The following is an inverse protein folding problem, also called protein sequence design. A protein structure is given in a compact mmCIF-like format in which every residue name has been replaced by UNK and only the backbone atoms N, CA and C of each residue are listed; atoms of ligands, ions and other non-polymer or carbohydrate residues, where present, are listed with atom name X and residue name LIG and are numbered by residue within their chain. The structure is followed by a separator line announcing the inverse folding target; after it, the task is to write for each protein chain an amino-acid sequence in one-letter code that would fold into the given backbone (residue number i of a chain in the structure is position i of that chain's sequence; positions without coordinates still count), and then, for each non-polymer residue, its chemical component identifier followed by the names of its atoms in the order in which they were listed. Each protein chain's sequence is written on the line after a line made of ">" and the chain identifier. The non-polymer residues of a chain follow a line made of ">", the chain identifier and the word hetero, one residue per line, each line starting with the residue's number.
data_IF_487516788472
#
_entry.id   IF_487516788472
#
_cell.length_a   1.000
_cell.length_b   1.000
_cell.length_c   1.000
_cell.angle_alpha   90.00
_cell.angle_beta   90.00
_cell.angle_gamma   90.00
#
_symmetry.space_group_name_H-M   'P 1'
#
loop_
_entity.id
_entity.type
_entity.pdbx_description
1 polymer ?
#
# COMPACT_ATOMS: atom_id res chain seq x y z
N UNK A 1 -3.54 -7.17 -39.36
CA UNK A 1 -3.19 -5.39 -39.97
C UNK A 1 -4.12 -4.44 -39.42
N UNK A 2 -3.90 -3.73 -38.68
CA UNK A 2 -4.91 -2.03 -38.83
C UNK A 2 -5.70 -2.52 -38.08
N UNK A 3 -5.58 -2.31 -36.70
CA UNK A 3 -6.49 -1.40 -35.77
C UNK A 3 -7.44 -0.25 -36.70
N UNK A 4 -8.60 0.21 -36.06
CA UNK A 4 -9.06 1.59 -35.91
C UNK A 4 -10.74 1.41 -35.65
N UNK A 5 -10.82 1.66 -34.37
CA UNK A 5 -12.08 2.43 -34.11
C UNK A 5 -12.25 2.33 -32.16
N UNK A 6 -11.68 3.53 -31.42
CA UNK A 6 -12.70 3.65 -30.64
C UNK A 6 -11.83 4.77 -29.81
N UNK A 7 -11.73 6.49 -30.35
CA UNK A 7 -11.01 7.84 -29.41
C UNK A 7 -11.09 8.22 -30.13
N UNK A 8 -12.74 8.16 -29.96
CA UNK A 8 -13.80 10.00 -30.15
C UNK A 8 -14.56 10.22 -29.30
N UNK A 9 -14.73 10.00 -28.18
CA UNK A 9 -15.40 11.34 -27.44
C UNK A 9 -14.98 10.88 -26.42
N UNK A 10 -14.78 12.51 -25.89
CA UNK A 10 -14.42 13.85 -24.67
C UNK A 10 -13.83 14.73 -25.02
N UNK A 11 -14.15 16.02 -24.38
CA UNK A 11 -14.11 17.13 -24.59
C UNK A 11 -14.50 18.36 -25.51
N UNK A 12 -16.01 18.06 -26.00
CA UNK A 12 -16.28 19.33 -25.85
C UNK A 12 -16.75 20.73 -24.48
N UNK A 13 -16.16 20.65 -24.11
CA UNK A 13 -16.56 21.96 -23.36
C UNK A 13 -15.17 22.97 -22.67
N UNK A 14 -14.64 23.75 -23.65
CA UNK A 14 -13.77 24.52 -23.06
C UNK A 14 -13.27 25.45 -23.96
N UNK A 15 -14.45 26.85 -24.72
CA UNK A 15 -13.84 27.42 -25.82
C UNK A 15 -14.25 28.76 -25.72
N UNK A 16 -13.63 29.75 -25.47
CA UNK A 16 -13.64 30.80 -25.62
C UNK A 16 -14.93 32.43 -25.25
N UNK A 17 -14.10 32.45 -24.32
CA UNK A 17 -14.36 34.25 -24.50
C UNK A 17 -13.18 35.10 -23.86
N UNK A 18 -12.36 36.05 -24.53
CA UNK A 18 -12.51 36.96 -25.39
C UNK A 18 -11.77 38.08 -25.35
N UNK A 19 -10.68 38.86 -26.10
CA UNK A 19 -10.00 40.31 -26.06
C UNK A 19 -10.94 41.01 -26.04
N UNK A 20 -10.19 42.12 -24.84
CA UNK A 20 -10.72 43.53 -25.14
C UNK A 20 -9.93 44.68 -23.92
N UNK A 21 -9.04 45.54 -24.77
CA UNK A 21 -8.97 46.84 -24.66
C UNK A 21 -7.66 47.13 -23.97
N UNK A 22 -6.52 47.87 -23.69
CA UNK A 22 -5.69 48.66 -23.53
C UNK A 22 -5.85 49.31 -22.40
N UNK A 23 -4.62 49.88 -21.90
CA UNK A 23 -4.87 50.70 -20.66
C UNK A 23 -4.56 51.31 -19.15
N UNK A 24 -3.23 51.34 -18.87
CA UNK A 24 -2.84 51.86 -17.76
C UNK A 24 -1.38 51.18 -17.06
N UNK A 25 -0.91 52.25 -16.97
CA UNK A 25 0.72 51.55 -16.61
C UNK A 25 1.04 51.80 -15.39
N UNK A 26 1.18 50.49 -14.48
CA UNK A 26 1.38 50.70 -12.99
C UNK A 26 2.05 49.34 -12.19
N UNK A 27 3.01 49.53 -11.98
CA UNK A 27 4.22 48.74 -12.13
C UNK A 27 3.32 47.52 -10.66
N UNK A 28 2.76 46.51 -11.09
CA UNK A 28 2.73 45.25 -10.29
C UNK A 28 3.21 44.35 -10.63
N UNK A 29 4.74 43.73 -10.53
CA UNK A 29 5.02 42.77 -10.68
C UNK A 29 3.68 41.37 -10.49
N UNK A 30 3.23 41.12 -10.95
CA UNK A 30 2.51 39.61 -11.30
C UNK A 30 3.40 38.58 -11.30
N UNK A 31 3.91 37.41 -9.99
CA UNK A 31 5.15 36.73 -10.53
C UNK A 31 4.09 35.66 -11.70
N UNK A 32 4.15 35.59 -12.77
CA UNK A 32 3.58 34.56 -13.68
C UNK A 32 4.66 33.18 -14.32
N UNK A 33 5.15 33.09 -12.96
CA UNK A 33 6.32 31.59 -13.06
C UNK A 33 6.11 30.32 -12.89
N UNK A 34 4.94 29.78 -12.34
CA UNK A 34 4.32 28.63 -12.21
C UNK A 34 3.86 28.10 -13.03
N UNK A 35 3.10 28.40 -13.86
CA UNK A 35 2.09 27.57 -14.97
C UNK A 35 2.42 26.94 -16.09
N UNK A 36 4.21 27.01 -16.52
CA UNK A 36 4.88 26.57 -17.61
C UNK A 36 4.78 25.20 -17.55
N UNK A 37 5.70 24.99 -16.10
CA UNK A 37 5.80 23.70 -15.90
C UNK A 37 4.97 22.67 -15.85
N UNK A 38 3.54 22.98 -15.59
CA UNK A 38 2.79 22.33 -15.18
C UNK A 38 2.02 21.48 -16.09
N UNK A 39 1.90 22.84 -16.96
CA UNK A 39 1.26 22.74 -18.11
C UNK A 39 1.85 21.42 -19.41
N UNK A 40 3.40 21.61 -19.23
CA UNK A 40 4.07 20.43 -19.88
C UNK A 40 3.72 18.68 -18.96
N UNK A 41 3.99 19.04 -17.64
CA UNK A 41 3.72 17.94 -16.94
C UNK A 41 2.59 16.93 -17.09
N UNK A 42 0.97 18.00 -17.55
CA UNK A 42 0.10 17.71 -17.78
C UNK A 42 0.07 16.76 -19.10
N UNK A 43 1.11 17.79 -20.41
CA UNK A 43 0.71 17.34 -21.45
C UNK A 43 1.48 16.17 -21.82
N UNK A 44 2.72 15.57 -20.68
CA UNK A 44 3.53 14.65 -20.51
C UNK A 44 2.34 13.74 -20.07
N UNK A 45 1.62 13.42 -19.36
CA UNK A 45 0.84 12.66 -18.63
C UNK A 45 -0.23 12.40 -19.77
N UNK A 46 -1.05 13.15 -20.14
CA UNK A 46 -1.62 12.91 -21.32
C UNK A 46 -0.91 12.18 -22.81
N UNK A 47 0.05 12.47 -22.73
CA UNK A 47 0.90 11.54 -23.69
C UNK A 47 0.69 10.10 -23.77
N UNK A 48 1.00 9.80 -22.09
CA UNK A 48 1.11 8.31 -21.36
C UNK A 48 2.52 8.27 -20.96
N UNK A 49 3.44 9.39 -20.99
CA UNK A 49 4.40 9.55 -20.60
C UNK A 49 4.44 9.86 -19.30
N UNK A 50 4.24 8.79 -18.12
CA UNK A 50 4.29 9.07 -16.83
C UNK A 50 5.22 9.36 -16.33
N UNK A 51 6.14 8.24 -16.68
CA UNK A 51 7.69 8.52 -15.88
C UNK A 51 8.33 9.92 -15.90
N UNK A 52 8.00 10.57 -17.09
CA UNK A 52 8.77 12.32 -17.45
C UNK A 52 7.38 12.94 -17.15
N UNK A 53 6.10 12.87 -16.97
CA UNK A 53 5.43 13.84 -15.68
C UNK A 53 5.71 13.51 -14.69
N UNK A 54 5.79 12.91 -13.86
CA UNK A 54 6.30 12.45 -12.70
C UNK A 54 7.87 13.11 -11.84
N UNK A 55 8.58 12.64 -13.06
CA UNK A 55 9.93 13.46 -12.85
C UNK A 55 9.77 15.53 -12.65
N UNK A 56 9.30 15.91 -13.62
CA UNK A 56 8.72 17.37 -14.00
C UNK A 56 7.84 17.59 -12.48
N UNK A 57 7.02 16.75 -12.30
CA UNK A 57 5.90 17.12 -11.10
C UNK A 57 6.82 17.22 -9.76
N UNK A 58 7.45 16.01 -9.21
CA UNK A 58 8.59 16.07 -8.31
C UNK A 58 10.01 17.37 -8.58
N UNK A 59 9.92 18.09 -9.68
CA UNK A 59 10.74 19.10 -9.30
C UNK A 59 9.49 20.82 -8.81
N UNK A 60 8.20 20.66 -9.46
CA UNK A 60 7.69 21.38 -8.77
C UNK A 60 6.92 21.32 -7.50
N UNK A 61 6.66 20.48 -7.18
CA UNK A 61 6.49 20.38 -5.57
C UNK A 61 7.56 20.34 -4.55
N UNK A 62 8.78 20.45 -5.09
CA UNK A 62 9.92 21.03 -3.95
C UNK A 62 9.34 22.44 -3.93
N UNK A 63 8.53 23.07 -4.36
CA UNK A 63 7.82 24.28 -3.94
C UNK A 63 6.91 24.23 -2.88
N UNK A 64 6.90 24.90 -1.56
CA UNK A 64 6.02 25.01 -0.55
C UNK A 64 4.59 25.17 -0.98
N UNK A 65 4.89 26.34 -2.20
CA UNK A 65 3.69 26.95 -2.70
C UNK A 65 2.99 25.91 -4.22
N UNK A 66 3.52 24.56 -4.22
CA UNK A 66 3.01 23.95 -5.33
C UNK A 66 1.70 24.47 -5.81
N UNK A 67 1.32 24.14 -7.09
CA UNK A 67 -0.05 24.55 -7.51
C UNK A 67 -1.11 22.59 -6.97
N UNK A 68 -1.96 23.43 -6.25
CA UNK A 68 -3.23 21.96 -5.92
C UNK A 68 -2.86 20.88 -6.96
N UNK A 69 -2.57 21.45 -8.12
CA UNK A 69 -2.85 20.87 -9.88
C UNK A 69 -2.00 19.70 -9.99
N UNK A 70 -0.91 19.98 -9.59
CA UNK A 70 0.55 19.37 -9.18
C UNK A 70 0.30 18.22 -8.66
N UNK A 71 -0.13 18.73 -7.28
CA UNK A 71 -0.48 17.66 -6.34
C UNK A 71 -1.29 16.38 -6.47
N UNK A 72 -2.69 16.43 -7.23
CA UNK A 72 -3.64 15.80 -7.75
C UNK A 72 -2.98 14.58 -8.76
N UNK A 73 -2.33 15.43 -9.94
CA UNK A 73 -1.66 14.73 -11.02
C UNK A 73 -0.40 14.03 -10.56
N UNK A 74 0.19 14.39 -9.22
CA UNK A 74 1.31 14.00 -8.39
C UNK A 74 0.71 12.21 -8.43
N UNK A 75 -0.66 12.53 -7.42
CA UNK A 75 -1.14 11.25 -6.60
C UNK A 75 -1.81 10.42 -7.54
N UNK A 76 -2.25 10.61 -8.77
CA UNK A 76 -3.14 9.58 -9.72
C UNK A 76 -2.03 8.92 -10.12
N UNK A 77 -0.96 9.50 -10.54
CA UNK A 77 0.44 8.91 -11.18
C UNK A 77 0.86 7.55 -10.20
N UNK A 78 1.19 8.53 -8.75
CA UNK A 78 1.47 7.26 -7.65
C UNK A 78 0.38 6.12 -7.32
N UNK A 79 -0.65 6.65 -7.47
CA UNK A 79 -1.92 6.03 -7.87
C UNK A 79 -1.72 4.71 -8.99
N UNK A 80 -1.69 4.64 -10.30
CA UNK A 80 -0.99 4.22 -11.34
C UNK A 80 -0.12 3.75 -10.93
N UNK A 81 0.77 3.49 -10.45
CA UNK A 81 2.16 2.73 -10.41
C UNK A 81 2.25 2.31 -9.05
N UNK A 82 0.81 2.29 -8.01
CA UNK A 82 0.91 1.32 -7.19
C UNK A 82 1.40 1.75 -5.65
N UNK A 83 1.75 2.97 -5.79
CA UNK A 83 2.73 3.64 -4.64
C UNK A 83 1.39 4.57 -3.74
N UNK A 84 0.77 3.74 -2.94
CA UNK A 84 -0.43 4.46 -2.36
C UNK A 84 -0.53 4.86 -1.31
N UNK A 85 0.58 4.97 -0.86
CA UNK A 85 1.34 5.81 0.34
C UNK A 85 1.42 6.78 0.09
N UNK A 86 2.52 7.12 -0.94
CA UNK A 86 2.95 8.19 -1.40
C UNK A 86 1.87 8.98 -2.23
N UNK A 87 0.88 8.80 -2.93
CA UNK A 87 -0.11 8.72 -3.48
C UNK A 87 -0.84 9.70 -2.36
N UNK A 88 -1.37 9.07 -1.05
CA UNK A 88 -1.48 9.56 -0.12
C UNK A 88 -1.21 11.13 0.19
N UNK A 89 0.02 10.83 0.59
CA UNK A 89 0.69 12.04 1.04
C UNK A 89 0.37 12.86 0.18
N UNK A 90 0.39 12.79 -1.12
CA UNK A 90 -0.05 14.16 -2.12
C UNK A 90 -1.70 14.54 -2.08
N UNK A 91 -2.46 13.77 -1.69
CA UNK A 91 -3.87 14.09 -1.68
C UNK A 91 -4.43 14.66 -1.03
N UNK A 92 -4.05 14.34 0.48
CA UNK A 92 -3.87 14.86 1.92
C UNK A 92 -3.89 16.33 1.82
N UNK A 93 -2.43 16.85 2.11
CA UNK A 93 -2.56 18.66 1.83
C UNK A 93 -3.47 19.48 0.52
N UNK A 94 -3.55 18.49 -1.09
CA UNK A 94 -4.20 18.52 -1.76
C UNK A 94 -5.97 19.64 -0.99
N UNK A 95 -6.75 18.39 -0.55
CA UNK A 95 -7.68 18.58 -0.26
C UNK A 95 -7.94 19.58 0.92
N UNK A 96 -6.78 19.64 1.67
CA UNK A 96 -6.92 20.90 2.78
C UNK A 96 -6.94 22.06 2.17
N UNK A 97 -6.12 22.26 1.26
CA UNK A 97 -6.01 23.47 0.28
C UNK A 97 -7.04 23.97 0.00
N UNK A 98 -7.82 23.08 -1.02
CA UNK A 98 -8.56 23.45 -1.21
C UNK A 98 -10.35 23.95 -0.55
N UNK A 99 -10.17 22.97 0.67
CA UNK A 99 -11.50 23.48 1.40
C UNK A 99 -11.28 24.52 2.25
N UNK A 100 -9.55 24.85 2.45
CA UNK A 100 -9.41 26.65 2.74
C UNK A 100 -9.88 27.29 1.97
N UNK A 101 -9.53 27.08 0.44
CA UNK A 101 -9.71 28.18 -0.58
C UNK A 101 -11.24 28.42 -0.65
N UNK A 102 -12.28 27.22 -0.24
CA UNK A 102 -13.35 26.81 -0.87
C UNK A 102 -14.40 27.61 0.74
N UNK A 103 -13.58 27.33 1.93
CA UNK A 103 -14.08 28.62 3.01
C UNK A 103 -14.03 29.75 2.69
N UNK A 104 -13.19 30.24 2.16
CA UNK A 104 -12.65 32.05 1.84
C UNK A 104 -12.92 32.64 0.76
N UNK A 105 -14.46 31.73 0.31
CA UNK A 105 -15.36 32.15 -0.65
C UNK A 105 -14.79 31.62 -2.33
N UNK A 106 -13.92 31.15 -2.64
CA UNK A 106 -13.20 30.11 -3.75
C UNK A 106 -14.33 29.11 -4.41
N UNK A 107 -15.38 29.31 -4.51
CA UNK A 107 -16.50 28.37 -4.73
C UNK A 107 -16.48 27.76 -6.32
N UNK A 108 -15.33 28.30 -7.28
CA UNK A 108 -14.46 27.59 -8.40
C UNK A 108 -13.95 26.60 -8.05
N UNK A 109 -13.12 26.32 -7.10
CA UNK A 109 -12.87 25.06 -6.83
C UNK A 109 -13.44 23.66 -6.09
N UNK A 110 -14.81 23.89 -5.71
CA UNK A 110 -15.64 22.65 -5.76
C UNK A 110 -15.51 21.55 -6.62
N UNK A 111 -15.34 21.93 -7.40
CA UNK A 111 -15.21 20.74 -8.85
C UNK A 111 -13.74 20.15 -8.84
N UNK A 112 -12.77 20.65 -8.55
CA UNK A 112 -11.52 20.03 -8.08
C UNK A 112 -11.71 19.49 -6.74
N UNK A 113 -12.03 19.84 -5.92
CA UNK A 113 -12.21 19.70 -4.59
C UNK A 113 -13.25 18.22 -4.27
N UNK A 114 -13.98 18.07 -5.55
CA UNK A 114 -15.40 17.00 -5.69
C UNK A 114 -14.13 15.73 -6.55
N UNK A 115 -13.20 16.08 -7.19
CA UNK A 115 -12.04 14.90 -7.64
C UNK A 115 -11.55 14.75 -6.79
N UNK A 116 -10.49 15.60 -6.23
CA UNK A 116 -9.25 15.14 -5.08
C UNK A 116 -10.00 14.27 -3.48
N UNK A 117 -11.43 14.17 -3.29
CA UNK A 117 -12.32 13.56 -2.93
C UNK A 117 -12.32 11.70 -3.40
N UNK A 118 -12.96 12.11 -4.67
CA UNK A 118 -12.84 10.88 -5.56
C UNK A 118 -11.39 10.00 -5.68
N UNK A 119 -10.17 10.69 -6.34
CA UNK A 119 -9.07 10.23 -5.97
C UNK A 119 -8.68 9.76 -5.12
N UNK A 120 -8.68 10.27 -3.64
CA UNK A 120 -8.66 9.67 -2.00
C UNK A 120 -9.00 8.77 -2.08
N UNK A 121 -11.02 8.16 -2.40
CA UNK A 121 -11.43 7.31 -2.22
C UNK A 121 -10.97 6.06 -3.28
N UNK A 122 -10.33 6.23 -4.41
CA UNK A 122 -9.91 5.11 -5.49
C UNK A 122 -8.16 5.10 -4.62
N UNK A 123 -7.58 5.26 -3.86
CA UNK A 123 -6.41 4.96 -3.46
C UNK A 123 -6.96 4.40 -2.23
N UNK A 124 -7.82 4.64 -1.53
CA UNK A 124 -7.91 3.68 -0.15
C UNK A 124 -9.00 2.65 -0.94
N UNK A 125 -9.34 2.37 -2.04
CA UNK A 125 -9.92 0.88 -2.76
C UNK A 125 -9.14 0.42 -3.57
N UNK A 126 -8.55 0.64 -3.83
CA UNK A 126 -6.97 0.00 -4.45
C UNK A 126 -6.70 -1.13 -4.15
N UNK A 127 -6.22 -1.57 -2.61
CA UNK A 127 -5.86 -2.74 -2.16
C UNK A 127 -7.12 -3.74 -2.55
N UNK A 128 -8.57 -3.37 -2.67
CA UNK A 128 -9.36 -4.13 -2.38
C UNK A 128 -9.70 -4.56 -4.16
N UNK A 129 -9.70 -4.44 -4.63
CA UNK A 129 -8.89 -4.71 -6.20
C UNK A 129 -8.96 -6.18 -6.01
N UNK A 130 -7.49 -6.18 -5.27
CA UNK A 130 -6.88 -7.32 -5.52
C UNK A 130 -7.39 -8.47 -4.89
N UNK A 131 -7.70 -8.38 -3.45
CA UNK A 131 -8.85 -9.02 -2.65
C UNK A 131 -10.01 -9.32 -3.64
N UNK A 132 -10.26 -8.53 -4.20
CA UNK A 132 -11.70 -9.14 -5.55
C UNK A 132 -11.08 -10.02 -6.34
N UNK A 133 -9.91 -10.03 -6.70
CA UNK A 133 -9.81 -10.79 -7.71
C UNK A 133 -9.12 -12.37 -7.74
N UNK A 134 -9.01 -12.58 -5.98
CA UNK A 134 -8.92 -14.24 -5.90
C UNK A 134 -10.46 -14.91 -6.34
N UNK A 135 -10.29 -16.35 -6.13
CA UNK A 135 -11.20 -17.19 -6.39
C UNK A 135 -12.63 -17.23 -5.16
N UNK A 136 -11.74 -16.65 -3.97
CA UNK A 136 -12.82 -17.06 -2.27
C UNK A 136 -12.12 -15.26 -1.86
N UNK A 137 -12.32 -14.35 -2.14
CA UNK A 137 -12.16 -13.13 -1.55
C UNK A 137 -12.32 -12.98 0.14
N UNK A 138 -10.99 -12.27 0.72
CA UNK A 138 -11.51 -12.30 2.01
C UNK A 138 -12.30 -11.02 1.92
N UNK A 139 -14.03 -10.88 2.32
CA UNK A 139 -14.66 -10.45 2.72
C UNK A 139 -14.65 -9.10 3.69
N UNK A 140 -13.90 -9.74 4.61
CA UNK A 140 -13.73 -8.70 6.06
C UNK A 140 -12.59 -7.89 5.64
N UNK A 141 -11.47 -8.34 4.72
CA UNK A 141 -10.52 -7.02 4.17
C UNK A 141 -11.50 -5.95 3.26
N UNK A 142 -12.26 -7.16 2.33
CA UNK A 142 -12.97 -6.20 1.25
C UNK A 142 -13.89 -4.59 2.33
N UNK A 143 -14.59 -5.33 3.10
CA UNK A 143 -15.68 -4.68 3.79
C UNK A 143 -14.65 -3.34 4.49
N UNK A 144 -13.74 -3.72 4.98
CA UNK A 144 -12.48 -3.10 5.74
C UNK A 144 -12.13 -1.72 4.24
N UNK A 145 -11.62 -2.29 3.47
CA UNK A 145 -11.25 -1.13 2.62
C UNK A 145 -12.39 -0.32 1.94
N UNK A 146 -13.39 -1.03 1.72
CA UNK A 146 -14.71 -0.20 1.61
C UNK A 146 -14.83 0.81 1.95
N UNK A 147 -15.06 0.54 3.57
CA UNK A 147 -15.64 1.60 4.10
C UNK A 147 -14.47 2.58 4.71
N UNK A 148 -12.99 2.26 4.28
CA UNK A 148 -12.01 3.52 4.20
C UNK A 148 -12.29 4.97 2.86
N UNK A 149 -12.45 4.23 2.10
CA UNK A 149 -13.09 4.77 0.89
C UNK A 149 -14.51 5.76 0.86
N UNK A 150 -15.36 5.11 2.02
CA UNK A 150 -16.57 5.59 2.11
C UNK A 150 -16.80 6.70 1.99
N UNK A 151 -16.56 7.67 2.74
CA UNK A 151 -16.65 8.86 3.05
C UNK A 151 -16.19 9.99 2.25
N UNK A 152 -14.70 9.44 1.38
CA UNK A 152 -14.42 10.01 0.64
C UNK A 152 -15.04 10.20 -1.05
N UNK A 153 -15.47 8.91 -1.14
CA UNK A 153 -16.24 8.67 -2.44
C UNK A 153 -17.64 9.54 -2.37
N UNK A 154 -18.57 9.07 -0.93
CA UNK A 154 -19.63 10.29 -0.73
C UNK A 154 -19.76 11.82 -0.75
N UNK A 155 -18.38 12.27 0.08
CA UNK A 155 -18.00 13.62 -0.15
C UNK A 155 -17.63 13.95 -1.47
N UNK A 156 -17.10 12.96 -2.73
CA UNK A 156 -17.31 13.53 -4.15
C UNK A 156 -18.35 13.99 -4.60
N UNK A 157 -19.09 12.30 -4.51
CA UNK A 157 -21.11 12.83 -4.86
C UNK A 157 -21.65 14.02 -4.38
N UNK A 158 -21.43 13.73 -3.41
CA UNK A 158 -21.96 15.27 -2.74
C UNK A 158 -21.57 16.22 -3.27
N UNK A 159 -20.46 16.58 -3.79
CA UNK A 159 -20.30 17.72 -4.32
C UNK A 159 -20.37 18.05 -5.91
N UNK A 160 -20.50 16.88 -6.75
CA UNK A 160 -20.45 16.28 -7.88
C UNK A 160 -21.93 15.31 -8.19
N UNK A 161 -22.69 14.83 -7.75
CA UNK A 161 -23.39 14.10 -8.18
C UNK A 161 -23.52 13.98 -10.22
N UNK A 162 -23.18 14.79 -10.95
CA UNK A 162 -23.37 14.96 -12.15
C UNK A 162 -22.14 14.31 -12.85
N UNK A 163 -21.17 14.54 -12.23
CA UNK A 163 -20.09 13.31 -12.59
C UNK A 163 -20.30 12.06 -12.16
N UNK A 164 -20.79 10.84 -13.90
CA UNK A 164 -20.82 9.96 -13.72
C UNK A 164 -19.69 8.62 -12.87
N UNK A 165 -18.60 9.37 -12.80
CA UNK A 165 -17.76 8.64 -12.34
C UNK A 165 -17.43 8.25 -10.51
N UNK A 166 -17.84 9.24 -10.21
CA UNK A 166 -18.47 9.58 -8.40
C UNK A 166 -19.90 9.05 -8.51
N UNK A 167 -20.45 8.90 -8.98
CA UNK A 167 -21.58 8.21 -9.17
C UNK A 167 -21.47 6.28 -8.83
N UNK A 168 -20.72 6.02 -9.60
CA UNK A 168 -20.37 4.43 -9.61
C UNK A 168 -19.65 4.51 -8.79
N UNK A 169 -18.67 5.00 -8.12
CA UNK A 169 -17.84 5.06 -6.95
C UNK A 169 -18.59 5.01 -5.77
N UNK A 170 -19.56 5.74 -5.44
CA UNK A 170 -20.66 5.90 -4.66
C UNK A 170 -21.71 4.45 -4.66
N UNK A 171 -21.96 4.31 -5.76
CA UNK A 171 -22.91 2.99 -5.93
C UNK A 171 -22.14 2.14 -5.38
N UNK A 172 -20.87 1.39 -5.45
CA UNK A 172 -20.23 0.51 -4.95
C UNK A 172 -20.07 0.10 -3.54
N UNK A 173 -19.72 1.66 -2.94
CA UNK A 173 -19.50 1.41 -1.10
C UNK A 173 -21.57 1.25 -0.92
N UNK A 174 -22.55 1.49 -1.70
CA UNK A 174 -23.40 1.05 -0.74
C UNK A 174 -24.16 -0.41 -1.42
N UNK A 175 -23.38 -0.81 -2.53
CA UNK A 175 -23.90 -2.22 -2.62
C UNK A 175 -23.23 -2.74 -1.58
N UNK A 176 -22.10 -2.80 -0.72
CA UNK A 176 -21.14 -3.42 -0.35
C UNK A 176 -21.94 -3.33 1.40
N UNK A 177 -22.17 -2.13 1.41
CA UNK A 177 -22.89 -2.01 2.85
C UNK A 177 -24.33 -2.01 3.12
N UNK A 178 -25.09 -2.41 2.00
CA UNK A 178 -26.69 -2.80 2.04
C UNK A 178 -26.54 -4.28 2.54
N UNK A 179 -25.21 -4.87 1.79
CA UNK A 179 -25.30 -6.34 2.60
C UNK A 179 -24.82 -6.92 3.62
N UNK A 180 -24.02 -6.00 4.45
CA UNK A 180 -24.07 -6.12 5.94
C UNK A 180 -25.35 -6.55 6.76
N UNK A 181 -26.12 -5.49 6.08
CA UNK A 181 -27.85 -6.12 6.99
C UNK A 181 -28.41 -6.87 6.60
N UNK A 182 -28.36 -7.74 5.26
CA UNK A 182 -29.17 -9.00 5.40
C UNK A 182 -29.11 -10.64 5.04
N UNK A 183 -28.02 -10.68 5.74
CA UNK A 183 -27.38 -11.55 6.32
C UNK A 183 -27.33 -13.11 5.33
N UNK A 184 -28.09 -13.27 3.79
CA UNK A 184 -28.20 -14.23 2.79
C UNK A 184 -27.49 -13.81 1.52
N UNK A 185 -26.56 -14.89 1.05
CA UNK A 185 -25.95 -14.89 -0.46
C UNK A 185 -25.55 -13.66 -0.94
N UNK A 186 -25.46 -12.83 -0.39
CA UNK A 186 -25.34 -11.09 -1.24
C UNK A 186 -24.01 -10.59 -1.30
N UNK A 187 -23.56 -11.42 -0.97
CA UNK A 187 -21.54 -11.52 -0.89
C UNK A 187 -21.46 -11.24 -2.59
N UNK A 188 -21.90 -12.11 -3.17
CA UNK A 188 -21.50 -12.33 -4.97
C UNK A 188 -22.04 -11.08 -5.51
N UNK A 189 -22.86 -10.03 -5.29
CA UNK A 189 -23.45 -8.74 -5.68
C UNK A 189 -22.61 -7.69 -5.39
N UNK A 190 -21.93 -7.65 -4.43
CA UNK A 190 -21.28 -6.26 -3.69
C UNK A 190 -20.16 -6.56 -4.91
N UNK A 191 -19.20 -7.70 -4.59
CA UNK A 191 -18.12 -8.10 -5.67
C UNK A 191 -18.57 -8.06 -7.01
N UNK A 192 -19.44 -8.28 -7.55
CA UNK A 192 -19.92 -7.89 -8.99
C UNK A 192 -19.68 -6.55 -9.67
N UNK A 193 -20.45 -5.93 -8.39
CA UNK A 193 -20.22 -4.22 -8.79
C UNK A 193 -18.59 -3.41 -8.74
N UNK A 194 -18.55 -4.11 -7.52
CA UNK A 194 -16.79 -3.81 -7.28
C UNK A 194 -16.06 -4.19 -8.44
N UNK A 195 -15.86 -4.77 -9.19
CA UNK A 195 -15.14 -5.44 -9.75
C UNK A 195 -15.18 -5.29 -11.17
N UNK A 196 -16.63 -5.00 -11.38
CA UNK A 196 -17.32 -4.19 -12.85
C UNK A 196 -16.80 -2.60 -12.64
N UNK A 197 -16.91 -2.32 -11.57
CA UNK A 197 -16.66 -0.62 -10.86
C UNK A 197 -14.76 -0.73 -11.67
N UNK A 198 -13.84 -1.48 -11.29
CA UNK A 198 -12.85 -1.49 -11.37
C UNK A 198 -11.97 -1.49 -12.84
N UNK A 199 -12.86 -3.08 -13.32
CA UNK A 199 -12.52 -2.81 -14.63
C UNK A 199 -13.22 -1.72 -15.80
N UNK A 200 -13.77 -0.43 -14.68
CA UNK A 200 -14.29 0.52 -15.96
C UNK A 200 -13.45 1.64 -15.74
N UNK A 201 -12.91 1.89 -14.31
CA UNK A 201 -12.17 3.25 -13.84
C UNK A 201 -10.70 3.35 -14.41
N UNK A 202 -10.72 4.02 -15.46
CA UNK A 202 -9.36 4.14 -16.18
C UNK A 202 -8.12 4.33 -15.43
N UNK A 203 -8.22 4.75 -14.21
CA UNK A 203 -7.24 5.01 -13.22
C UNK A 203 -6.51 3.72 -12.57
N UNK A 204 -7.65 2.38 -12.55
CA UNK A 204 -7.29 1.07 -12.33
C UNK A 204 -6.71 0.60 -13.57
N UNK A 205 -7.58 0.63 -14.42
CA UNK A 205 -7.10 0.21 -16.04
C UNK A 205 -5.46 0.06 -15.88
N UNK A 206 -4.97 1.27 -15.88
CA UNK A 206 -3.44 1.36 -16.01
C UNK A 206 -2.53 0.72 -14.96
N UNK A 207 -3.37 -0.08 -13.97
CA UNK A 207 -2.54 -0.29 -12.65
C UNK A 207 -1.73 -2.00 -12.93
N UNK A 208 -2.54 -2.91 -13.61
CA UNK A 208 -2.29 -4.15 -14.24
C UNK A 208 -1.18 -4.04 -15.23
N UNK A 209 -0.17 -4.06 -14.71
CA UNK A 209 0.73 -5.35 -14.03
C UNK A 209 1.98 -4.68 -12.55
N UNK A 210 1.42 -3.78 -12.57
CA UNK A 210 2.77 -3.24 -10.87
C UNK A 210 2.07 -3.19 -9.48
N UNK A 211 1.12 -3.66 -9.02
CA UNK A 211 0.56 -3.21 -7.91
C UNK A 211 1.44 -4.27 -7.18
N UNK A 212 1.90 -3.66 -6.00
CA UNK A 212 2.74 -4.92 -5.40
C UNK A 212 1.81 -6.34 -4.71
N UNK A 213 1.97 -7.51 -4.12
CA UNK A 213 1.33 -8.99 -4.16
C UNK A 213 0.28 -7.84 -2.75
N UNK A 214 -0.93 -8.75 -2.84
CA UNK A 214 -2.34 -8.45 -2.44
C UNK A 214 -2.62 -8.70 -1.15
N UNK A 215 -1.66 -8.84 0.38
CA UNK A 215 -1.33 -9.15 1.08
C UNK A 215 -1.55 -8.04 1.74
N UNK A 216 -1.38 -6.67 1.81
CA UNK A 216 -1.55 -5.86 2.58
C UNK A 216 -3.37 -5.39 3.06
N UNK A 217 -3.37 -5.78 4.14
CA UNK A 217 -4.63 -5.22 4.66
C UNK A 217 -4.32 -3.86 5.59
N UNK A 218 -5.23 -2.72 6.36
CA UNK A 218 -4.78 -1.20 6.17
C UNK A 218 -4.72 -1.33 7.99
N UNK A 219 -3.63 -1.37 8.07
CA UNK A 219 -3.24 -0.23 8.96
C UNK A 219 -1.74 -0.36 9.65
N UNK A 220 -1.85 1.26 10.06
CA UNK A 220 -0.31 1.81 10.23
C UNK A 220 0.53 2.11 9.00
N UNK A 221 0.36 3.42 9.22
CA UNK A 221 1.72 4.01 9.02
C UNK A 221 2.52 3.92 8.39
N UNK A 222 4.01 3.84 7.83
CA UNK A 222 4.91 3.52 7.36
C UNK A 222 5.97 3.86 8.54
N UNK A 223 6.13 3.60 9.71
CA UNK A 223 7.34 3.06 10.16
C UNK A 223 8.23 2.84 9.65
N UNK A 224 9.54 2.92 8.81
CA UNK A 224 9.93 2.45 8.60
C UNK A 224 10.33 0.69 8.71
N UNK A 225 9.79 -0.46 8.01
CA UNK A 225 9.86 -1.50 8.21
C UNK A 225 11.61 -2.26 8.49
N UNK A 226 12.63 -1.29 8.61
CA UNK A 226 13.75 -1.74 8.68
C UNK A 226 13.84 -1.84 10.70
N UNK A 227 13.46 -1.73 11.75
CA UNK A 227 13.29 -2.11 12.67
C UNK A 227 13.21 -3.28 12.92
N UNK A 228 11.87 -3.51 12.61
CA UNK A 228 11.71 -5.72 12.73
C UNK A 228 11.97 -5.63 11.95
N UNK A 229 12.47 -5.27 10.59
CA UNK A 229 13.61 -6.29 9.62
C UNK A 229 14.66 -6.58 10.15
N UNK A 230 15.87 -5.71 10.99
CA UNK A 230 16.61 -5.75 12.15
C UNK A 230 16.44 -6.78 13.28
N UNK A 231 15.52 -6.67 13.87
CA UNK A 231 14.86 -7.66 14.82
C UNK A 231 15.07 -9.26 14.52
N UNK A 232 14.64 -9.69 13.18
CA UNK A 232 14.48 -10.58 12.25
C UNK A 232 15.80 -11.54 11.83
N UNK A 233 16.43 -10.56 11.64
CA UNK A 233 17.71 -10.71 10.81
C UNK A 233 18.69 -11.17 12.48
N UNK A 234 18.53 -10.30 13.29
CA UNK A 234 19.48 -10.64 14.45
C UNK A 234 19.24 -11.77 15.24
N UNK A 235 17.62 -11.71 14.87
CA UNK A 235 16.87 -13.34 15.30
C UNK A 235 17.77 -14.39 14.64
N UNK A 236 17.90 -14.73 13.17
CA UNK A 236 18.76 -15.65 12.40
C UNK A 236 20.02 -15.96 12.94
N UNK A 237 20.90 -14.92 13.32
CA UNK A 237 21.79 -14.60 14.28
C UNK A 237 21.98 -15.41 15.43
N UNK A 238 21.44 -14.85 16.29
CA UNK A 238 20.89 -15.62 17.44
C UNK A 238 20.59 -17.19 17.69
N UNK A 239 19.89 -17.75 16.71
CA UNK A 239 19.38 -18.90 16.75
C UNK A 239 20.30 -19.84 16.43
N UNK A 240 21.62 -19.52 15.23
CA UNK A 240 22.73 -19.53 15.45
C UNK A 240 23.20 -20.48 16.35
N UNK A 241 23.93 -19.21 16.97
CA UNK A 241 24.57 -19.56 18.48
C UNK A 241 23.66 -20.37 19.35
N UNK A 242 22.49 -20.02 19.62
CA UNK A 242 21.92 -20.80 20.79
C UNK A 242 21.50 -22.43 20.07
N UNK A 243 21.94 -22.39 19.18
CA UNK A 243 22.00 -24.12 18.64
C UNK A 243 23.68 -24.92 18.73
N UNK A 244 24.43 -23.69 18.04
CA UNK A 244 25.56 -24.23 17.84
C UNK A 244 26.37 -24.70 19.25
N UNK A 245 26.05 -23.50 19.97
CA UNK A 245 26.96 -22.55 20.67
C UNK A 245 26.30 -23.46 22.13
N UNK A 246 24.93 -23.95 22.01
CA UNK A 246 24.06 -23.77 23.62
C UNK A 246 24.28 -22.15 24.33
N UNK A 247 24.61 -21.31 23.95
CA UNK A 247 24.43 -19.84 24.11
C UNK A 247 22.65 -19.25 24.19
N UNK A 248 21.90 -19.58 25.32
CA UNK A 248 20.90 -19.22 25.61
C UNK A 248 20.48 -17.68 26.20
N UNK A 249 21.25 -17.01 26.33
CA UNK A 249 21.17 -15.49 26.72
C UNK A 249 20.97 -14.55 25.84
N UNK A 250 21.82 -14.85 24.69
CA UNK A 250 20.85 -13.86 23.43
C UNK A 250 20.31 -14.23 22.85
N UNK A 251 19.27 -14.94 23.51
CA UNK A 251 17.71 -15.10 23.33
C UNK A 251 16.58 -14.16 23.40
N UNK A 252 17.10 -13.41 25.17
CA UNK A 252 16.01 -12.62 25.45
C UNK A 252 16.20 -11.00 24.92
N UNK A 253 17.56 -10.86 23.85
CA UNK A 253 17.67 -9.43 23.07
C UNK A 253 16.64 -9.74 21.71
N UNK A 254 16.11 -10.69 21.49
CA UNK A 254 14.90 -10.36 20.49
C UNK A 254 13.99 -11.44 20.18
N UNK A 255 14.10 -12.44 21.80
CA UNK A 255 12.52 -13.13 21.30
C UNK A 255 11.73 -12.57 23.03
N UNK A 256 10.38 -13.15 23.19
CA UNK A 256 9.61 -12.88 24.29
C UNK A 256 8.30 -13.69 24.54
N UNK A 257 8.21 -14.16 25.31
CA UNK A 257 6.71 -14.69 25.59
C UNK A 257 6.94 -16.25 25.53
N UNK A 258 6.22 -17.00 24.60
CA UNK A 258 6.08 -18.15 24.26
C UNK A 258 7.49 -18.80 23.16
N UNK A 259 7.59 -17.71 22.46
CA UNK A 259 8.45 -17.71 21.57
C UNK A 259 9.99 -17.93 22.22
N UNK A 260 9.99 -17.17 23.19
CA UNK A 260 11.62 -17.35 24.21
C UNK A 260 11.42 -19.00 24.67
N UNK A 261 10.20 -19.38 25.53
CA UNK A 261 10.42 -20.20 26.15
C UNK A 261 10.20 -21.79 25.66
N UNK A 262 9.74 -21.32 24.09
CA UNK A 262 9.94 -22.97 23.67
C UNK A 262 11.21 -22.94 23.01
N UNK A 263 11.49 -22.00 22.73
CA UNK A 263 13.36 -22.02 22.33
C UNK A 263 14.15 -22.49 23.21
N UNK A 264 14.51 -22.09 24.37
CA UNK A 264 14.89 -22.16 25.27
C UNK A 264 14.84 -24.07 25.55
N UNK A 265 14.15 -24.41 25.52
CA UNK A 265 12.81 -25.21 25.49
C UNK A 265 14.04 -26.63 24.66
N UNK A 266 13.81 -25.81 23.76
CA UNK A 266 14.51 -26.93 22.19
C UNK A 266 15.96 -26.46 22.50
N UNK A 267 16.61 -25.63 22.93
CA UNK A 267 17.90 -25.19 22.99
C UNK A 267 18.67 -26.77 24.32
N UNK A 268 17.83 -26.45 25.07
CA UNK A 268 17.94 -26.81 26.62
C UNK A 268 17.62 -28.78 26.11
N UNK A 269 17.02 -29.01 25.40
CA UNK A 269 16.75 -30.65 25.10
C UNK A 269 17.95 -31.15 24.26
N UNK A 270 18.50 -30.22 23.23
CA UNK A 270 20.00 -30.54 22.60
C UNK A 270 21.38 -30.76 23.82
N UNK A 271 21.45 -29.44 24.50
CA UNK A 271 22.33 -29.52 25.61
C UNK A 271 21.73 -30.75 26.46
N UNK A 272 20.56 -31.62 26.90
CA UNK A 272 20.66 -32.56 27.64
C UNK A 272 20.57 -33.86 27.05
N UNK A 273 20.95 -33.98 25.84
CA UNK A 273 20.99 -35.03 24.90
C UNK A 273 22.43 -35.54 24.25
N UNK A 274 23.54 -36.02 24.96
CA UNK A 274 24.85 -36.02 24.72
C UNK A 274 24.69 -36.36 23.10
N UNK A 275 23.88 -37.61 22.44
CA UNK A 275 23.81 -37.88 21.35
C UNK A 275 23.51 -37.31 20.26
N UNK A 276 22.87 -36.19 20.87
CA UNK A 276 22.33 -35.32 19.35
C UNK A 276 23.39 -34.27 19.28
N UNK A 277 23.51 -33.60 18.44
CA UNK A 277 24.92 -32.59 18.01
C UNK A 277 24.45 -31.93 16.83
N UNK A 278 24.31 -30.71 17.11
CA UNK A 278 24.12 -29.43 16.08
C UNK A 278 25.18 -28.90 15.36
N UNK A 279 25.73 -29.46 14.19
CA UNK A 279 27.12 -29.07 13.41
C UNK A 279 26.99 -27.97 12.66
N UNK A 280 26.16 -27.72 12.29
CA UNK A 280 25.73 -26.55 11.16
C UNK A 280 24.70 -25.63 10.88
N UNK A 281 24.21 -24.51 11.47
CA UNK A 281 23.16 -23.93 10.82
C UNK A 281 23.25 -22.65 9.93
N UNK A 282 22.87 -22.61 8.95
CA UNK A 282 23.50 -21.35 7.80
C UNK A 282 22.28 -21.02 7.20
N UNK A 283 22.12 -19.68 7.58
CA UNK A 283 21.29 -19.03 6.70
C UNK A 283 21.55 -18.93 5.47
N UNK A 284 20.93 -19.46 3.86
CA UNK A 284 21.59 -18.76 2.71
C UNK A 284 20.60 -17.41 2.57
N UNK A 285 19.44 -17.81 2.80
CA UNK A 285 18.19 -16.01 2.48
C UNK A 285 17.21 -16.20 3.49
N UNK A 286 16.69 -14.93 3.90
CA UNK A 286 16.11 -14.22 3.93
C UNK A 286 15.59 -13.19 3.54
N UNK A 287 13.96 -13.54 2.95
CA UNK A 287 13.20 -13.12 2.31
C UNK A 287 11.88 -12.42 3.06
N UNK A 288 11.72 -11.27 3.28
CA UNK A 288 10.42 -10.59 3.76
C UNK A 288 9.73 -10.25 2.85
N UNK A 289 8.15 -11.58 3.17
CA UNK A 289 7.26 -11.96 2.25
C UNK A 289 6.62 -10.19 2.83
N UNK A 290 5.83 -10.33 3.55
CA UNK A 290 5.02 -9.54 4.20
C UNK A 290 5.52 -8.85 5.37
N UNK A 291 5.22 -8.05 5.92
CA UNK A 291 5.11 -7.12 7.33
C UNK A 291 3.40 -6.42 7.61
N UNK A 292 3.18 -7.16 8.43
CA UNK A 292 1.48 -6.32 8.97
C UNK A 292 1.61 -5.71 10.63
N UNK A 293 1.49 -4.25 10.82
CA UNK A 293 1.92 -3.75 11.64
C UNK A 293 -0.21 -4.14 12.15
N UNK A 294 -0.63 -4.92 13.69
CA UNK A 294 -1.69 -4.68 14.25
C UNK A 294 -2.18 -3.65 14.66
N UNK A 295 -0.94 -3.07 15.31
CA UNK A 295 -1.19 -1.90 16.18
C UNK A 295 0.22 -1.36 16.39
N UNK A 296 0.48 -0.18 16.85
CA UNK A 296 1.55 0.53 17.41
C UNK A 296 3.30 -0.40 17.98
N UNK A 297 2.11 -1.55 18.55
CA UNK A 297 2.88 -2.06 19.13
C UNK A 297 3.03 -3.31 19.00
N UNK A 298 2.38 -4.40 17.98
CA UNK A 298 2.13 -5.23 17.40
C UNK A 298 2.63 -5.54 16.05
N UNK A 299 2.94 -6.49 15.59
CA UNK A 299 3.11 -6.73 14.35
C UNK A 299 3.00 -8.06 13.69
N UNK A 300 3.11 -8.75 12.44
CA UNK A 300 3.36 -9.89 12.33
C UNK A 300 3.85 -9.74 10.71
N UNK A 301 5.04 -10.75 11.04
CA UNK A 301 5.79 -11.06 9.69
C UNK A 301 5.94 -12.09 9.03
N UNK A 302 5.61 -11.95 7.88
CA UNK A 302 5.54 -13.11 6.85
C UNK A 302 7.46 -13.38 6.49
N UNK A 303 7.72 -14.56 6.70
CA UNK A 303 9.18 -14.46 5.65
C UNK A 303 9.51 -16.03 5.05
N UNK A 304 10.78 -16.15 4.01
CA UNK A 304 10.75 -17.01 3.33
C UNK A 304 12.19 -17.32 3.89
N UNK A 305 12.70 -18.32 4.87
CA UNK A 305 13.62 -18.55 4.95
C UNK A 305 14.47 -19.86 4.18
N UNK A 306 15.36 -19.75 3.84
CA UNK A 306 16.15 -20.86 3.23
C UNK A 306 17.69 -20.91 3.86
N UNK A 307 17.45 -22.11 4.85
CA UNK A 307 18.83 -22.22 5.65
C UNK A 307 18.95 -24.11 5.54
N UNK A 308 21.16 -23.96 5.59
CA UNK A 308 21.25 -25.43 5.67
C UNK A 308 21.13 -25.48 7.53
N UNK A 309 20.80 -26.37 7.26
CA UNK A 309 20.71 -27.16 9.05
C UNK A 309 21.92 -28.99 8.92
N UNK A 310 22.86 -28.84 10.02
CA UNK A 310 23.64 -29.85 9.95
C UNK A 310 23.64 -30.52 11.18
N UNK A 311 22.86 -31.82 11.87
CA UNK A 311 23.07 -32.56 12.82
C UNK A 311 23.01 -34.17 13.02
N UNK A 312 23.21 -34.52 13.91
CA UNK A 312 23.32 -35.64 14.24
C UNK A 312 21.93 -36.76 14.08
N UNK A 313 20.80 -36.36 13.82
CA UNK A 313 19.70 -36.41 13.88
C UNK A 313 19.33 -37.27 12.20
N UNK A 314 19.11 -35.89 11.70
CA UNK A 314 18.93 -35.60 10.33
C UNK A 314 20.16 -35.57 9.12
N UNK A 315 21.24 -35.17 9.96
CA UNK A 315 22.39 -35.12 8.96
C UNK A 315 22.24 -33.66 8.16
N UNK A 316 23.06 -33.60 6.94
CA UNK A 316 22.70 -32.30 6.24
C UNK A 316 21.24 -31.90 5.68
N UNK A 317 20.85 -30.76 5.66
CA UNK A 317 19.48 -30.70 5.26
C UNK A 317 19.26 -29.49 4.39
N UNK A 318 18.72 -29.09 3.17
CA UNK A 318 18.75 -27.72 3.00
C UNK A 318 16.92 -27.57 3.15
N UNK A 319 16.46 -26.67 3.71
CA UNK A 319 15.18 -26.37 4.19
C UNK A 319 14.95 -24.98 3.85
N UNK A 320 13.77 -25.25 3.01
CA UNK A 320 13.40 -23.81 2.70
C UNK A 320 11.93 -23.87 2.91
N UNK A 321 11.30 -22.78 3.49
CA UNK A 321 10.16 -22.57 4.67
C UNK A 321 9.72 -21.28 4.59
N UNK A 322 8.47 -20.91 4.89
CA UNK A 322 7.64 -20.19 5.30
C UNK A 322 7.50 -19.94 6.85
N UNK A 323 7.51 -18.73 7.26
CA UNK A 323 7.71 -18.64 8.61
C UNK A 323 6.75 -17.01 9.17
N UNK A 324 5.64 -17.19 9.60
CA UNK A 324 5.16 -16.60 10.46
C UNK A 324 5.71 -16.36 11.65
N UNK A 325 5.82 -14.69 11.80
CA UNK A 325 6.43 -14.39 13.04
C UNK A 325 5.50 -13.65 13.53
N UNK A 326 5.10 -13.52 15.00
CA UNK A 326 4.45 -12.92 15.80
C UNK A 326 5.54 -11.58 16.80
N UNK A 327 5.66 -10.33 16.69
CA UNK A 327 6.43 -9.50 17.33
C UNK A 327 5.65 -8.42 17.91
N UNK A 328 6.12 -8.06 19.29
CA UNK A 328 5.27 -7.23 20.03
C UNK A 328 6.79 -5.78 20.31
N UNK A 329 6.46 -4.41 20.28
CA UNK A 329 7.33 -3.96 20.48
C UNK A 329 7.18 -3.65 22.21
N UNK A 330 8.47 -2.97 22.71
CA UNK A 330 8.68 -2.38 23.56
C UNK A 330 9.92 -1.45 23.78
N UNK A 331 9.41 -0.11 24.30
CA UNK A 331 9.83 0.90 23.69
C UNK A 331 10.01 1.27 21.99
N UNK A 332 11.74 1.31 21.82
CA UNK A 332 11.72 1.27 20.29
C UNK A 332 12.25 -0.31 19.82
N UNK A 333 11.86 -1.40 20.77
CA UNK A 333 12.89 -2.32 19.80
C UNK A 333 11.49 -3.25 20.14
N UNK A 334 12.07 -4.40 18.54
CA UNK A 334 10.84 -5.11 18.57
C UNK A 334 11.14 -6.55 18.44
N UNK A 335 10.23 -7.44 19.68
CA UNK A 335 10.68 -8.86 20.23
C UNK A 335 9.79 -9.79 19.48
N UNK A 336 10.20 -10.83 18.89
CA UNK A 336 9.35 -12.18 18.65
C UNK A 336 8.77 -12.62 19.48
N UNK A 337 7.17 -12.89 19.78
CA UNK A 337 6.52 -13.50 20.74
C UNK A 337 5.96 -15.09 20.15
N UNK A 338 6.07 -14.84 18.71
CA UNK A 338 5.40 -15.86 18.32
C UNK A 338 6.27 -16.67 17.08
N UNK A 339 6.97 -17.93 17.04
CA UNK A 339 7.28 -17.95 15.46
C UNK A 339 5.87 -19.95 15.16
N UNK A 340 5.55 -19.39 13.81
CA UNK A 340 5.02 -20.72 13.31
C UNK A 340 5.21 -20.83 12.08
N UNK A 341 5.83 -22.20 11.44
CA UNK A 341 6.07 -22.51 10.32
C UNK A 341 5.17 -23.16 9.81
N UNK A 342 4.51 -22.20 8.35
CA UNK A 342 3.43 -22.70 7.59
C UNK A 342 3.72 -23.41 6.64
N UNK A 343 4.33 -23.06 6.31
CA UNK A 343 4.55 -24.04 4.98
C UNK A 343 6.08 -24.72 4.79
N UNK A 344 6.52 -25.98 4.67
CA UNK A 344 8.08 -26.44 4.66
C UNK A 344 8.14 -27.14 3.99
N UNK A 345 9.57 -26.99 2.51
CA UNK A 345 9.87 -27.55 1.82
C UNK A 345 11.49 -28.23 2.14
N UNK A 346 11.51 -29.55 3.03
CA UNK A 346 12.88 -30.15 3.07
C UNK A 346 13.44 -31.10 2.54
N UNK A 347 14.58 -30.41 1.88
CA UNK A 347 15.04 -32.42 0.57
C UNK A 347 16.38 -32.48 1.03
N UNK A 348 16.56 -33.77 2.00
CA UNK A 348 17.82 -34.46 2.26
C UNK A 348 19.07 -33.80 1.43
N UNK A 349 20.19 -33.52 1.74
CA UNK A 349 21.60 -33.24 0.80
C UNK A 349 22.06 -34.63 1.13
N UNK A 350 22.97 -35.08 -0.22
CA UNK A 350 22.53 -36.92 -0.54
C UNK A 350 24.46 -36.73 -0.25
#
# INVERSE_FOLDING_TARGET
>A
MLLNSASQIWFKRFGILGLGLLGIAGLVFWQAAPMVPLVEAEKLYQQGKTPQARLKLAEILQNKEAPVKALLLMAEILLQEGDLEQAELQINPAIQRLQQAIHNGQNTEVPTLAWAFYLKGLIRLAPAIRVSETEEPDWEALKYWVKTAKESLQQAFALDASEPRFRSGHEVVEAVERQDKSGLSGDRQGLVRLRRFVQQEPLYLRLAPRLPDASTSPEAIPESQEPVRASLRKWQEIKRNAFLNQEIEGLKEVLTGDALTETISAVQWWKNNPDAVYYGLELKSLKFLKIHYADAEHCQALAEVEEMRHNSEEGQVNSQYRVRYGLNRVGDIWYISEIQVVEQNATPVP
#
